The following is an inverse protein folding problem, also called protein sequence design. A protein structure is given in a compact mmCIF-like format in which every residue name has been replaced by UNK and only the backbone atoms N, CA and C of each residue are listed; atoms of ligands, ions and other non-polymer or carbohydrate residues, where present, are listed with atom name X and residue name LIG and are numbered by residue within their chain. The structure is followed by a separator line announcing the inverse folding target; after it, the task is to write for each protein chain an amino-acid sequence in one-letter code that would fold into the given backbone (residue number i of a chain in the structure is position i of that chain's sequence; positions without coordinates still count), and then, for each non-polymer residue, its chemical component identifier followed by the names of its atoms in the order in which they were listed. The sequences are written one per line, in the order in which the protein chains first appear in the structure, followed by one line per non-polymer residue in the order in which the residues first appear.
data_IF_740725574351
#
_entry.id   IF_740725574351
#
_cell.length_a   1.000
_cell.length_b   1.000
_cell.length_c   1.000
_cell.angle_alpha   90.00
_cell.angle_beta   90.00
_cell.angle_gamma   90.00
#
_symmetry.space_group_name_H-M   'P 1'
#
loop_
_entity.id
_entity.type
_entity.pdbx_description
1 polymer ?
#
# COMPACT_ATOMS: atom_id res chain seq x y z
N UNK A 1 1.42 -12.62 5.77
CA UNK A 1 2.04 -11.19 5.48
C UNK A 1 0.94 -10.69 4.66
N UNK A 2 0.76 -9.39 4.44
CA UNK A 2 0.21 -9.14 3.51
C UNK A 2 0.99 -8.60 2.52
N UNK A 3 0.42 -8.75 1.19
CA UNK A 3 1.63 -8.19 0.09
C UNK A 3 1.45 -6.70 0.10
N UNK A 4 2.84 -6.35 -0.41
CA UNK A 4 2.65 -4.86 -0.29
C UNK A 4 2.41 -4.25 -1.59
N UNK A 5 1.39 -3.58 -1.51
CA UNK A 5 0.63 -3.35 -3.10
C UNK A 5 1.39 -1.89 -3.03
N UNK A 6 1.66 -0.85 -2.41
CA UNK A 6 1.63 0.33 -2.62
C UNK A 6 3.02 0.79 -1.25
N UNK A 7 3.16 2.43 -1.56
CA UNK A 7 3.61 2.87 -0.13
C UNK A 7 3.50 4.48 -0.29
N UNK A 8 3.11 4.74 0.62
CA UNK A 8 2.92 6.16 1.06
C UNK A 8 3.74 6.81 2.18
N UNK A 9 4.31 8.01 2.31
CA UNK A 9 4.72 8.70 3.10
C UNK A 9 3.79 9.13 4.61
N UNK A 10 4.07 9.49 6.03
CA UNK A 10 3.39 10.65 6.84
C UNK A 10 2.73 11.73 5.87
N UNK A 11 3.67 12.55 5.01
CA UNK A 11 3.27 13.41 4.43
C UNK A 11 1.90 13.60 3.37
N UNK A 12 1.79 12.04 2.66
CA UNK A 12 0.56 12.04 1.92
C UNK A 12 -0.42 11.77 2.85
N UNK A 13 -0.58 10.57 4.29
CA UNK A 13 -1.16 10.67 5.27
C UNK A 13 -1.88 11.77 5.54
N UNK A 14 -1.19 12.54 5.94
CA UNK A 14 -1.60 14.26 6.50
C UNK A 14 -2.07 14.91 5.55
N UNK A 15 -1.83 15.05 4.57
CA UNK A 15 -2.85 15.90 3.70
C UNK A 15 -4.56 15.11 3.04
N UNK A 16 -3.99 13.80 2.93
CA UNK A 16 -5.47 12.90 3.03
C UNK A 16 -6.22 13.26 4.39
N UNK A 17 -5.97 13.61 5.79
CA UNK A 17 -5.97 13.72 6.58
C UNK A 17 -6.55 14.95 7.04
N UNK A 18 -6.21 15.79 6.01
CA UNK A 18 -6.90 17.22 6.11
C UNK A 18 -7.85 17.50 5.67
N UNK A 19 -8.02 16.84 4.25
CA UNK A 19 -8.94 16.88 3.30
C UNK A 19 -10.17 15.65 4.07
N UNK A 20 -10.32 15.01 4.31
CA UNK A 20 -11.16 14.24 5.30
C UNK A 20 -11.26 14.66 6.44
N UNK A 21 -10.99 15.45 7.05
CA UNK A 21 -10.75 16.01 8.07
C UNK A 21 -12.59 17.14 8.37
N UNK A 22 -12.78 17.55 7.21
CA UNK A 22 -13.97 17.73 6.62
C UNK A 22 -14.90 17.51 6.46
N UNK A 23 -15.11 16.17 6.43
CA UNK A 23 -16.13 15.41 7.09
C UNK A 23 -17.25 15.28 7.97
N UNK A 24 -18.12 15.80 8.19
CA UNK A 24 -18.78 16.16 9.09
C UNK A 24 -19.00 15.26 10.32
N UNK A 25 -18.89 13.84 9.84
CA UNK A 25 -18.39 12.38 10.83
C UNK A 25 -16.87 12.89 11.51
N UNK A 26 -16.40 13.50 11.07
CA UNK A 26 -15.06 13.78 11.82
C UNK A 26 -14.34 15.24 12.52
N UNK A 27 -15.39 15.92 12.76
CA UNK A 27 -15.69 17.46 13.17
C UNK A 27 -14.96 17.56 14.76
N UNK A 28 -15.46 16.61 15.41
CA UNK A 28 -15.03 16.38 16.81
C UNK A 28 -14.09 15.59 17.09
N UNK A 29 -12.91 15.00 16.15
CA UNK A 29 -11.97 14.19 15.75
C UNK A 29 -10.81 15.69 16.06
N UNK A 30 -9.70 15.47 16.62
CA UNK A 30 -8.45 16.05 16.16
C UNK A 30 -7.74 15.56 15.20
N UNK A 31 -6.53 16.24 14.21
CA UNK A 31 -6.35 15.74 13.05
C UNK A 31 -5.52 14.24 13.44
N UNK A 32 -4.47 14.25 14.46
CA UNK A 32 -4.19 12.68 14.81
C UNK A 32 -4.44 11.52 15.07
N UNK A 33 -5.48 11.59 15.45
CA UNK A 33 -7.28 10.74 15.32
C UNK A 33 -7.13 10.74 13.94
N UNK A 34 -7.59 11.51 12.89
CA UNK A 34 -7.58 10.70 11.79
C UNK A 34 -6.57 10.55 11.16
N UNK A 35 -5.34 11.02 11.18
CA UNK A 35 -4.11 10.17 10.67
C UNK A 35 -3.82 9.12 10.85
N UNK A 36 -4.02 8.37 12.11
CA UNK A 36 -4.12 7.34 12.94
C UNK A 36 -5.15 5.98 12.73
N UNK A 37 -6.36 6.57 12.03
CA UNK A 37 -7.16 6.01 11.81
C UNK A 37 -7.00 5.82 9.81
N UNK A 38 -6.08 6.61 9.37
CA UNK A 38 -6.01 6.53 7.53
C UNK A 38 -4.55 5.58 7.47
N UNK A 39 -3.72 5.65 8.83
CA UNK A 39 -2.78 4.58 8.45
C UNK A 39 -2.88 3.14 9.04
N UNK A 40 -3.83 3.01 9.69
CA UNK A 40 -4.35 1.72 10.20
C UNK A 40 -5.48 1.28 8.98
N UNK A 41 -6.12 2.17 7.97
CA UNK A 41 -6.69 1.73 6.74
C UNK A 41 -5.68 1.40 5.24
N UNK A 42 -4.81 2.04 5.62
CA UNK A 42 -3.74 2.00 4.80
C UNK A 42 -2.87 0.82 4.88
N UNK A 43 -2.44 0.07 6.07
CA UNK A 43 -2.11 -1.14 6.44
C UNK A 43 -3.27 -2.73 5.61
N UNK A 44 -4.63 -2.39 6.22
CA UNK A 44 -5.66 -3.00 5.70
C UNK A 44 -5.78 -3.35 4.29
N UNK A 45 -5.35 -2.32 3.49
CA UNK A 45 -5.53 -2.02 1.99
C UNK A 45 -4.13 -3.03 1.12
N UNK A 46 -3.08 -3.42 2.18
CA UNK A 46 -1.83 -3.71 1.56
C UNK A 46 -0.85 -2.40 1.41
N UNK A 47 -1.19 -1.08 1.96
CA UNK A 47 0.04 -0.07 1.80
C UNK A 47 0.75 0.12 2.58
N UNK A 48 1.96 0.04 2.36
CA UNK A 48 3.30 0.26 3.29
C UNK A 48 3.17 1.94 4.29
N UNK A 49 3.06 2.41 5.32
CA UNK A 49 2.83 4.01 5.42
C UNK A 49 4.37 4.03 6.11
N UNK A 50 5.71 4.80 5.40
CA UNK A 50 6.76 5.31 5.21
C UNK A 50 6.81 6.22 6.94
N UNK A 51 7.81 5.75 7.56
CA UNK A 51 7.91 6.86 8.60
C UNK A 51 9.49 7.59 8.22
N UNK A 52 9.61 8.95 8.81
CA UNK A 52 10.74 9.50 8.50
C UNK A 52 12.02 9.05 9.02
N UNK A 53 11.99 8.21 10.08
CA UNK A 53 13.23 7.14 10.10
C UNK A 53 13.49 6.20 9.53
N UNK A 54 12.65 5.51 8.46
CA UNK A 54 12.53 4.44 7.47
C UNK A 54 12.87 5.29 6.28
N UNK A 55 12.60 6.94 5.80
CA UNK A 55 13.33 7.15 4.71
C UNK A 55 14.52 8.09 5.28
N UNK A 56 15.18 8.73 6.11
CA UNK A 56 16.16 9.22 6.71
C UNK A 56 17.15 8.25 7.02
N UNK A 57 17.08 6.79 7.15
CA UNK A 57 17.62 5.66 7.20
C UNK A 57 18.43 5.42 5.89
N UNK A 58 17.45 5.72 4.82
CA UNK A 58 17.57 4.86 3.06
C UNK A 58 17.27 3.50 3.19
N UNK A 59 16.53 3.17 4.32
CA UNK A 59 16.06 1.41 3.90
C UNK A 59 15.19 1.97 2.98
N UNK A 60 14.22 2.72 2.85
CA UNK A 60 13.37 2.32 1.36
C UNK A 60 13.86 3.78 0.84
N UNK A 61 14.10 3.81 -0.43
CA UNK A 61 14.10 4.93 -1.24
C UNK A 61 12.66 5.33 -1.79
N UNK A 62 12.50 6.16 -1.32
CA UNK A 62 10.52 7.02 -2.13
C UNK A 62 11.35 8.12 -2.70
N UNK A 63 12.07 8.41 -3.35
CA UNK A 63 12.41 8.98 -4.40
C UNK A 63 11.47 9.05 -5.47
N UNK A 64 10.99 9.33 -6.43
CA UNK A 64 10.36 9.65 -7.96
C UNK A 64 10.89 8.08 -8.68
N UNK A 65 12.44 8.23 -9.00
CA UNK A 65 13.58 6.86 -9.35
C UNK A 65 13.01 5.65 -8.63
N UNK A 66 13.12 5.73 -7.14
CA UNK A 66 12.90 4.52 -6.52
C UNK A 66 11.64 3.84 -6.50
N UNK A 67 10.23 4.44 -6.64
CA UNK A 67 9.31 4.50 -6.24
C UNK A 67 8.72 3.92 -7.45
N UNK A 68 9.38 4.53 -8.96
CA UNK A 68 9.16 3.90 -10.63
C UNK A 68 9.42 2.52 -10.13
N UNK A 69 11.02 2.32 -9.64
CA UNK A 69 11.37 0.40 -9.58
C UNK A 69 10.41 0.22 -8.67
N UNK A 70 9.95 0.63 -7.84
CA UNK A 70 8.92 -0.06 -6.78
C UNK A 70 7.89 -1.03 -7.28
N UNK A 71 7.54 0.08 -8.64
CA UNK A 71 6.13 0.11 -9.15
C UNK A 71 6.85 -1.18 -10.42
N UNK A 72 7.83 -0.89 -10.93
CA UNK A 72 8.44 -2.03 -12.12
C UNK A 72 8.64 -3.10 -11.29
N UNK A 73 9.00 -3.49 -10.06
CA UNK A 73 8.93 -4.80 -9.85
C UNK A 73 7.91 -5.55 -9.14
N UNK A 74 6.59 -4.70 -8.79
CA UNK A 74 5.31 -4.57 -8.28
C UNK A 74 4.54 -5.51 -9.54
N UNK A 75 5.07 -4.50 -10.96
CA UNK A 75 4.44 -5.04 -12.09
C UNK A 75 4.70 -6.77 -12.38
N UNK A 76 5.77 -7.25 -12.57
CA UNK A 76 6.84 -8.33 -12.58
C UNK A 76 6.54 -9.54 -11.47
N UNK A 77 5.93 -8.84 -10.71
CA UNK A 77 5.42 -9.83 -9.23
C UNK A 77 4.24 -10.08 -9.80
N UNK A 78 2.76 -9.27 -10.43
CA UNK A 78 1.54 -9.53 -10.66
C UNK A 78 1.53 -10.07 -11.34
N UNK A 79 2.83 -10.31 -12.53
CA UNK A 79 2.85 -11.01 -13.80
C UNK A 79 2.96 -12.73 -13.46
N UNK A 80 3.87 -12.74 -12.70
CA UNK A 80 4.51 -13.91 -11.98
C UNK A 80 2.86 -14.62 -11.29
N UNK A 81 2.29 -13.45 -10.52
CA UNK A 81 1.09 -14.15 -10.20
C UNK A 81 -0.19 -14.71 -10.31
N UNK A 82 -0.24 -14.41 -11.65
CA UNK A 82 -1.14 -14.08 -12.84
C UNK A 82 -1.10 -15.74 -13.05
N UNK A 83 0.17 -15.49 -13.74
CA UNK A 83 0.74 -17.18 -14.40
C UNK A 83 1.01 -18.33 -13.20
N UNK A 84 1.01 -18.32 -12.34
CA UNK A 84 0.89 -19.11 -11.00
C UNK A 84 -0.61 -19.70 -10.97
N UNK A 85 -1.67 -18.70 -10.94
CA UNK A 85 -2.96 -18.50 -10.89
C UNK A 85 -3.78 -19.58 -11.87
N UNK A 86 -3.18 -19.28 -13.09
CA UNK A 86 -3.64 -19.66 -14.51
C UNK A 86 -3.00 -21.73 -14.81
N UNK A 87 -2.13 -21.88 -14.41
CA UNK A 87 -1.46 -22.88 -14.19
C UNK A 87 -1.81 -23.60 -12.79
N UNK A 88 -2.64 -22.92 -11.93
CA UNK A 88 -2.80 -23.72 -10.58
C UNK A 88 -4.96 -24.18 -11.39
N UNK A 89 -5.50 -23.31 -11.73
CA UNK A 89 -6.13 -23.76 -12.68
C UNK A 89 -6.60 -24.75 -13.87
N UNK A 90 -5.62 -24.91 -14.37
CA UNK A 90 -5.33 -25.88 -15.63
C UNK A 90 -5.03 -27.09 -15.22
N UNK A 91 -3.97 -27.21 -14.21
CA UNK A 91 -4.14 -28.20 -13.10
C UNK A 91 -4.95 -28.86 -12.73
N UNK A 92 -6.00 -27.95 -11.97
CA UNK A 92 -7.51 -28.47 -10.94
C UNK A 92 -8.18 -29.48 -11.95
N UNK A 93 -8.18 -28.59 -13.71
CA UNK A 93 -9.17 -29.22 -14.66
C UNK A 93 -8.74 -30.14 -15.33
N UNK A 94 -7.71 -30.48 -15.25
CA UNK A 94 -6.74 -31.93 -15.50
C UNK A 94 -7.11 -32.95 -14.93
N UNK A 95 -7.30 -32.59 -13.37
CA UNK A 95 -7.77 -34.09 -12.05
C UNK A 95 -9.78 -34.28 -12.37
N UNK A 96 -10.12 -33.44 -13.04
CA UNK A 96 -11.51 -33.47 -13.05
C UNK A 96 -12.08 -34.19 -13.98
N UNK A 97 -11.68 -33.92 -15.20
CA UNK A 97 -11.70 -34.63 -16.84
C UNK A 97 -10.65 -36.25 -16.31
#
# INVERSE_FOLDING_TARGET
MTEVCGRLTLKHIYHIAELKKQDPKYFTWDLEKVCIMLISKAHILGIEVLSKEVLDSGQVDHSPEGYAEFLKQRELFLEQKKRDAEERKQAKMMRIA
#
